data_IF_259713580817
#
_entry.id   IF_259713580817
#
_cell.length_a   1.000
_cell.length_b   1.000
_cell.length_c   1.000
_cell.angle_alpha   90.00
_cell.angle_beta   90.00
_cell.angle_gamma   90.00
#
_symmetry.space_group_name_H-M   'P 1'
#
loop_
_entity.id
_entity.type
_entity.pdbx_description
1 polymer ?
#
# COMPACT_ATOMS: atom_id res chain seq x y z
N UNK A 1 -12.14 -4.32 -1.82
CA UNK A 1 -12.23 -4.18 -3.72
C UNK A 1 -10.84 -5.30 -4.16
N UNK A 2 -11.32 -6.79 -4.66
CA UNK A 2 -10.18 -6.83 -5.22
C UNK A 2 -10.00 -6.68 -6.60
N UNK A 3 -9.92 -5.60 -7.01
CA UNK A 3 -9.76 -4.48 -7.95
C UNK A 3 -8.06 -3.56 -7.88
N UNK A 4 -8.01 -3.54 -9.45
CA UNK A 4 -7.07 -1.89 -9.48
C UNK A 4 -7.27 -1.45 -10.48
N UNK A 5 -7.01 0.37 -10.58
CA UNK A 5 -7.67 0.99 -11.84
C UNK A 5 -8.88 1.50 -11.24
N UNK A 6 -9.51 1.89 -12.65
CA UNK A 6 -10.60 2.49 -12.55
C UNK A 6 -10.53 4.49 -13.60
N UNK A 7 -11.89 4.80 -13.43
CA UNK A 7 -11.82 6.35 -14.55
C UNK A 7 -9.95 7.26 -14.43
N UNK A 8 -10.21 6.92 -13.03
CA UNK A 8 -8.94 8.35 -12.73
C UNK A 8 -8.12 7.55 -12.37
N UNK A 9 -8.39 6.31 -11.17
CA UNK A 9 -7.26 5.83 -10.54
C UNK A 9 -6.53 4.61 -11.69
N UNK A 10 -7.14 4.61 -12.87
CA UNK A 10 -6.14 3.98 -13.78
C UNK A 10 -4.65 5.01 -14.19
N UNK A 11 -5.12 5.98 -14.34
CA UNK A 11 -4.20 7.43 -15.22
C UNK A 11 -3.25 6.97 -13.67
N UNK A 12 -3.40 6.89 -12.43
CA UNK A 12 -2.59 6.76 -11.30
C UNK A 12 -1.83 5.79 -11.09
N UNK A 13 -2.14 4.51 -11.60
CA UNK A 13 -1.52 3.17 -11.79
C UNK A 13 -0.73 3.63 -12.88
N UNK A 14 -0.87 4.03 -13.93
CA UNK A 14 0.28 4.07 -14.97
C UNK A 14 0.84 5.31 -14.75
N UNK A 15 0.48 6.31 -13.60
CA UNK A 15 1.93 7.53 -13.45
C UNK A 15 2.50 6.96 -12.31
N UNK A 16 2.03 6.23 -11.52
CA UNK A 16 3.01 5.27 -10.92
C UNK A 16 4.23 4.74 -11.31
N UNK A 17 3.75 3.86 -12.89
CA UNK A 17 4.16 2.76 -13.51
C UNK A 17 5.36 3.38 -13.73
N UNK A 18 5.21 4.29 -14.62
CA UNK A 18 6.04 5.59 -15.16
C UNK A 18 7.46 6.16 -14.18
N UNK A 19 6.86 6.23 -13.43
CA UNK A 19 7.90 6.71 -12.19
C UNK A 19 8.71 5.09 -11.67
N UNK A 20 8.62 4.20 -12.07
CA UNK A 20 9.51 3.25 -11.62
C UNK A 20 8.89 2.24 -10.43
N UNK A 21 7.32 2.77 -10.05
CA UNK A 21 6.21 2.30 -8.87
C UNK A 21 6.33 0.56 -9.38
N UNK A 22 6.42 -0.03 -7.99
CA UNK A 22 5.66 -1.69 -8.85
C UNK A 22 4.28 -1.82 -8.88
N UNK A 23 3.31 -0.65 -8.31
CA UNK A 23 2.58 -1.05 -8.37
C UNK A 23 1.32 -2.00 -9.65
N UNK A 24 1.68 -1.24 -11.15
CA UNK A 24 1.36 -1.58 -12.78
C UNK A 24 1.97 -2.52 -12.78
N UNK A 25 3.13 -3.45 -12.39
CA UNK A 25 3.81 -4.46 -12.76
C UNK A 25 3.18 -5.87 -12.05
N UNK A 26 2.96 -5.56 -10.46
CA UNK A 26 2.27 -6.59 -9.77
C UNK A 26 1.23 -7.17 -9.95
N UNK A 27 0.28 -5.80 -10.79
CA UNK A 27 -1.53 -5.80 -11.30
C UNK A 27 -1.68 -6.82 -12.35
N UNK A 28 -0.34 -6.62 -13.35
CA UNK A 28 -0.30 -7.33 -14.82
C UNK A 28 0.18 -8.66 -14.47
N UNK A 29 0.38 -8.89 -13.31
CA UNK A 29 1.37 -10.50 -12.70
C UNK A 29 -0.21 -11.18 -11.91
N UNK A 30 -0.60 -10.12 -11.27
CA UNK A 30 -2.02 -10.66 -10.31
C UNK A 30 -3.17 -10.70 -11.22
N UNK A 31 -3.29 -10.48 -12.47
CA UNK A 31 -4.55 -10.05 -12.79
C UNK A 31 -5.80 -11.31 -13.60
N UNK A 32 -6.74 -10.73 -13.29
CA UNK A 32 -7.95 -12.03 -13.32
C UNK A 32 -8.30 -11.53 -15.11
N UNK A 33 -8.48 -10.34 -15.30
CA UNK A 33 -9.40 -9.48 -16.29
C UNK A 33 -9.16 -8.17 -16.34
N UNK A 34 -8.63 -7.41 -16.98
CA UNK A 34 -8.59 -6.39 -17.89
C UNK A 34 -9.64 -6.12 -18.65
N UNK A 35 -9.99 -4.34 -18.16
CA UNK A 35 -11.25 -4.12 -19.48
C UNK A 35 -10.71 -2.18 -19.42
N UNK A 36 -10.79 -1.71 -20.18
CA UNK A 36 -10.82 -0.46 -20.51
C UNK A 36 -12.46 0.35 -20.41
N UNK A 37 -12.35 1.32 -19.46
CA UNK A 37 -13.97 1.83 -19.20
C UNK A 37 -13.97 3.31 -20.24
N UNK A 38 -14.86 3.48 -20.61
CA UNK A 38 -15.42 4.65 -21.28
C UNK A 38 -14.48 4.24 -22.65
N UNK A 39 -14.75 2.59 -23.03
CA UNK A 39 -14.20 2.72 -24.31
C UNK A 39 -14.76 3.61 -25.58
N UNK A 40 -15.87 3.57 -25.62
CA UNK A 40 -17.07 4.16 -26.28
C UNK A 40 -16.65 5.76 -26.87
N UNK A 41 -15.40 6.18 -25.62
CA UNK A 41 -15.79 7.25 -25.70
C UNK A 41 -13.98 8.26 -26.11
N UNK A 42 -13.42 9.05 -26.27
CA UNK A 42 -12.40 9.69 -26.83
C UNK A 42 -11.48 9.64 -25.97
N UNK A 43 -10.17 9.18 -25.81
CA UNK A 43 -8.63 8.17 -25.06
C UNK A 43 -8.80 9.17 -23.78
N UNK A 44 -9.14 10.48 -23.86
CA UNK A 44 -8.73 11.59 -22.86
C UNK A 44 -9.61 10.90 -21.26
N UNK A 45 -10.89 10.74 -22.10
CA UNK A 45 -11.78 9.51 -20.24
C UNK A 45 -11.80 8.15 -20.28
N UNK A 46 -11.27 7.56 -21.46
CA UNK A 46 -10.95 6.31 -20.99
C UNK A 46 -9.94 6.38 -19.55
N UNK A 47 -10.53 4.67 -18.72
CA UNK A 47 -9.43 4.34 -17.76
C UNK A 47 -9.68 2.96 -17.87
N UNK A 48 -8.03 2.41 -17.57
CA UNK A 48 -7.76 1.11 -17.14
C UNK A 48 -8.05 0.47 -15.97
N UNK A 49 -8.76 -0.56 -16.03
CA UNK A 49 -9.30 -1.59 -14.57
C UNK A 49 -8.95 -2.82 -15.05
N UNK A 50 -8.71 -3.56 -13.63
CA UNK A 50 -8.26 -4.71 -13.63
C UNK A 50 -8.64 -5.77 -12.46
N UNK A 51 -9.92 -6.53 -12.41
CA UNK A 51 -9.80 -7.55 -11.35
C UNK A 51 -8.48 -8.75 -10.99
N UNK A 52 -8.16 -8.44 -9.68
CA UNK A 52 -7.17 -9.02 -9.27
C UNK A 52 -7.24 -10.04 -8.33
N UNK A 53 -6.38 -11.33 -8.51
CA UNK A 53 -5.98 -12.05 -7.41
C UNK A 53 -5.46 -11.80 -6.53
N UNK A 54 -6.27 -11.52 -5.50
CA UNK A 54 -5.48 -10.96 -4.38
C UNK A 54 -4.89 -11.79 -3.54
N UNK A 55 -5.24 -12.88 -3.34
CA UNK A 55 -3.97 -13.53 -2.78
C UNK A 55 -2.67 -14.08 -3.15
N UNK A 56 -2.71 -14.21 -5.27
CA UNK A 56 -1.30 -13.78 -5.65
C UNK A 56 -0.88 -12.43 -5.38
N UNK A 57 -1.62 -11.11 -5.18
CA UNK A 57 -1.07 -10.13 -5.71
C UNK A 57 -0.50 -9.90 -3.79
N UNK A 58 -0.56 -9.99 -3.18
CA UNK A 58 0.19 -9.99 -1.74
C UNK A 58 1.43 -10.66 -1.77
N UNK A 59 1.78 -12.12 -2.18
CA UNK A 59 2.43 -12.74 -2.53
C UNK A 59 4.12 -11.95 -3.16
N UNK A 60 2.89 -11.76 -4.67
CA UNK A 60 4.30 -10.86 -5.55
C UNK A 60 4.67 -9.90 -4.66
N UNK A 61 3.84 -8.74 -4.46
CA UNK A 61 4.18 -7.81 -3.99
C UNK A 61 5.30 -7.79 -2.49
N UNK A 62 5.12 -8.73 -1.60
CA UNK A 62 6.10 -9.35 -0.77
C UNK A 62 7.17 -9.89 -1.16
N UNK A 63 7.38 -10.54 -2.26
CA UNK A 63 8.46 -11.16 -3.09
C UNK A 63 9.33 -10.23 -3.79
N UNK A 64 8.71 -9.20 -4.54
CA UNK A 64 9.47 -8.33 -4.83
C UNK A 64 10.18 -7.16 -3.99
N UNK A 65 9.54 -6.54 -2.41
CA UNK A 65 10.01 -5.98 -2.08
C UNK A 65 11.26 -6.43 -1.08
N UNK A 66 11.25 -8.06 -0.74
CA UNK A 66 12.33 -8.76 -0.02
C UNK A 66 13.35 -8.65 -1.09
N UNK A 67 13.50 -8.36 -2.54
CA UNK A 67 14.49 -8.64 -3.18
C UNK A 67 14.60 -7.76 -3.54
N UNK A 68 14.40 -6.44 -3.09
CA UNK A 68 15.11 -4.86 -3.52
C UNK A 68 16.03 -4.68 -2.66
N UNK A 69 16.88 -3.85 -3.53
CA UNK A 69 18.46 -3.82 -2.78
C UNK A 69 18.30 -2.91 -2.15
N UNK A 70 18.95 -2.49 -0.50
CA UNK A 70 19.08 -1.17 0.38
C UNK A 70 17.49 -1.30 0.70
N UNK A 71 16.66 -2.55 1.08
CA UNK A 71 15.53 -2.37 1.41
C UNK A 71 15.79 -3.89 3.20
N UNK A 72 15.11 -3.65 4.25
CA UNK A 72 15.27 -4.31 5.22
C UNK A 72 14.09 -4.11 5.29
N UNK A 73 13.04 -5.03 5.68
CA UNK A 73 11.62 -5.31 6.47
C UNK A 73 12.29 -6.11 7.46
N UNK A 74 11.62 -5.48 8.72
CA UNK A 74 11.17 -6.12 9.69
C UNK A 74 9.96 -6.32 10.33
N UNK A 75 9.31 -7.28 11.05
CA UNK A 75 7.65 -7.96 11.26
C UNK A 75 7.63 -7.11 13.06
N UNK A 76 7.39 -5.87 12.87
CA UNK A 76 7.27 -5.15 14.28
C UNK A 76 6.27 -4.15 14.26
N UNK A 77 5.88 -3.74 15.13
CA UNK A 77 4.87 -2.54 15.30
C UNK A 77 5.84 -1.45 16.18
N UNK A 78 5.81 -0.01 15.32
CA UNK A 78 6.49 1.03 15.70
C UNK A 78 5.30 1.72 16.45
N UNK A 79 5.63 1.84 18.14
CA UNK A 79 4.94 2.40 19.11
C UNK A 79 5.25 3.78 19.71
N UNK A 80 6.16 4.28 18.98
CA UNK A 80 6.80 5.93 19.55
C UNK A 80 7.44 5.91 18.11
N UNK A 81 7.81 7.65 17.37
CA UNK A 81 9.05 8.64 17.49
C UNK A 81 9.70 8.90 18.40
N UNK A 82 11.18 8.65 17.56
CA UNK A 82 12.56 9.31 18.72
C UNK A 82 12.55 10.49 17.98
N UNK A 83 11.84 11.40 18.90
CA UNK A 83 12.80 12.96 18.45
C UNK A 83 13.36 13.91 19.58
N UNK A 84 13.87 14.88 18.87
CA UNK A 84 15.13 15.17 19.61
C UNK A 84 14.89 17.01 18.38
N UNK A 85 15.05 18.01 19.56
CA UNK A 85 14.55 19.47 19.34
C UNK A 85 13.93 19.35 17.83
N UNK A 86 12.92 18.85 17.86
CA UNK A 86 11.65 18.78 16.88
C UNK A 86 12.23 18.51 15.51
N UNK A 87 12.95 17.54 15.50
CA UNK A 87 13.76 16.63 14.74
C UNK A 87 14.01 15.07 14.93
N UNK A 88 13.10 14.55 13.91
CA UNK A 88 12.65 12.55 13.92
C UNK A 88 14.12 12.25 13.85
N UNK A 89 14.41 11.55 14.53
CA UNK A 89 15.86 10.61 14.88
C UNK A 89 15.50 9.14 14.74
N UNK A 90 14.50 8.52 14.37
CA UNK A 90 13.86 7.09 14.55
C UNK A 90 13.20 6.68 15.22
N UNK A 91 12.79 5.40 15.12
CA UNK A 91 11.40 4.90 15.58
C UNK A 91 11.49 3.68 16.85
N UNK A 92 11.37 3.85 17.61
CA UNK A 92 10.99 2.21 19.07
C UNK A 92 9.51 1.18 18.61
N UNK A 93 10.20 0.32 18.44
CA UNK A 93 9.24 -0.75 18.61
C UNK A 93 8.31 -1.19 19.81
N UNK A 94 7.73 -2.23 19.68
CA UNK A 94 6.88 -2.68 20.37
C UNK A 94 7.73 -4.13 21.19
N UNK A 95 8.90 -4.27 20.91
CA UNK A 95 9.61 -5.54 20.80
C UNK A 95 11.12 -4.93 22.31
N UNK A 96 10.53 -3.27 22.23
CA UNK A 96 12.35 -2.19 22.94
C UNK A 96 13.46 -2.22 21.72
N UNK A 97 13.48 -2.68 20.19
CA UNK A 97 14.27 -2.10 19.14
C UNK A 97 14.10 -1.45 19.49
N UNK A 98 15.35 -0.25 18.89
CA UNK A 98 15.03 1.12 17.92
C UNK A 98 15.96 0.81 16.77
N UNK A 99 15.55 1.86 15.71
CA UNK A 99 16.07 1.78 14.31
C UNK A 99 16.18 3.47 14.39
N UNK A 100 17.36 3.83 13.93
CA UNK A 100 17.44 5.04 13.89
C UNK A 100 17.60 5.35 11.97
N UNK A 101 16.60 6.61 11.64
CA UNK A 101 16.59 6.91 10.46
C UNK A 101 16.53 8.51 10.52
N UNK A 102 17.29 9.20 9.49
CA UNK A 102 16.73 10.57 9.26
C UNK A 102 15.80 11.10 9.11
N UNK A 103 14.70 10.47 8.41
CA UNK A 103 13.54 10.76 7.86
C UNK A 103 12.71 9.46 8.25
N UNK A 104 11.33 9.45 8.55
CA UNK A 104 10.46 8.74 8.87
C UNK A 104 8.93 8.79 8.05
N UNK A 105 8.35 7.83 7.20
CA UNK A 105 7.43 7.84 6.60
C UNK A 105 6.37 7.23 7.16
N UNK A 106 5.51 7.77 8.20
CA UNK A 106 3.91 7.01 7.99
C UNK A 106 3.32 6.83 7.44
N UNK A 107 2.64 5.19 7.07
CA UNK A 107 2.35 4.40 6.51
C UNK A 107 1.03 3.54 6.76
N UNK A 108 0.52 4.48 7.87
CA UNK A 108 -0.42 3.34 8.99
C UNK A 108 -1.50 2.74 8.41
N UNK A 109 -2.24 2.75 7.68
CA UNK A 109 -3.56 3.06 6.96
C UNK A 109 -4.63 2.93 7.91
N UNK A 110 -5.33 2.01 8.22
CA UNK A 110 -6.19 2.11 8.84
C UNK A 110 -6.31 1.54 10.34
N UNK A 111 -5.03 1.10 10.83
CA UNK A 111 -4.32 0.51 11.62
C UNK A 111 -4.09 1.65 12.84
N UNK A 112 -3.73 2.77 13.44
CA UNK A 112 -3.41 3.80 14.26
C UNK A 112 -4.94 3.99 14.70
N UNK A 113 -5.02 3.54 16.11
CA UNK A 113 -6.67 3.94 16.94
C UNK A 113 -7.92 3.50 15.72
N UNK A 114 -7.79 2.51 15.40
CA UNK A 114 -8.60 1.71 14.33
C UNK A 114 -9.81 1.24 15.18
N UNK A 115 -10.81 1.42 14.83
CA UNK A 115 -12.17 1.15 16.01
C UNK A 115 -12.97 0.23 14.64
N UNK A 116 -13.05 -0.95 14.58
CA UNK A 116 -14.05 -1.70 13.53
C UNK A 116 -15.55 -1.46 14.39
N UNK A 117 -16.75 -1.24 13.61
CA UNK A 117 -17.82 -1.24 13.85
C UNK A 117 -18.65 -2.33 13.24
N UNK A 118 -19.17 -3.33 13.89
CA UNK A 118 -20.25 -4.18 13.19
C UNK A 118 -22.07 -4.19 14.03
N UNK A 119 -22.78 -3.05 13.59
CA UNK A 119 -24.10 -2.83 14.02
C UNK A 119 -23.34 -1.94 15.28
N UNK A 120 -23.54 -2.50 16.70
CA UNK A 120 -23.91 -2.10 17.87
C UNK A 120 -22.27 -2.36 18.18
N UNK A 121 -21.87 -3.67 17.62
CA UNK A 121 -20.23 -3.95 18.35
C UNK A 121 -19.18 -3.33 17.73
N UNK A 122 -18.55 -2.95 18.69
CA UNK A 122 -16.96 -2.08 18.38
C UNK A 122 -15.84 -3.24 19.01
N UNK A 123 -14.97 -3.39 18.06
CA UNK A 123 -13.53 -3.87 18.23
C UNK A 123 -12.28 -3.12 17.83
N UNK A 124 -11.41 -2.80 18.54
CA UNK A 124 -10.14 -2.22 19.10
C UNK A 124 -9.66 -3.05 17.71
N UNK A 125 -9.05 -2.44 16.60
CA UNK A 125 -8.36 -3.06 15.80
C UNK A 125 -8.42 -2.44 14.48
N UNK A 126 -7.11 -2.47 13.37
CA UNK A 126 -7.44 -1.38 11.97
C UNK A 126 -7.84 -2.54 10.58
N UNK A 127 -7.75 -3.66 11.23
CA UNK A 127 -8.67 -4.67 9.75
C UNK A 127 -8.75 -6.02 11.05
N UNK A 128 -9.87 -7.05 9.68
CA UNK A 128 -10.36 -7.98 10.42
C UNK A 128 -9.54 -8.83 9.20
#
# INVERSE_FOLDING_TARGET
NPAIGGLAKGHLVKELDAMGGLMGEITDEAGIQFRILNESKGVAVQGSRAQIDMDKYRIIARNKLLKLPNLEISQEQANALIVENDEVKGVKTNLENTYFAKKVILTTGTFLNGLIHIGENKLQAGRV
#
